data_IF_837688429983
#
_entry.id   IF_837688429983
#
_cell.length_a   1.000
_cell.length_b   1.000
_cell.length_c   1.000
_cell.angle_alpha   90.00
_cell.angle_beta   90.00
_cell.angle_gamma   90.00
#
_symmetry.space_group_name_H-M   'P 1'
#
loop_
_entity.id
_entity.type
_entity.pdbx_description
1 polymer ?
#
# COMPACT_ATOMS: atom_id res chain seq x y z
N UNK A 1 8.58 4.49 17.00
CA UNK A 1 8.16 5.21 15.81
C UNK A 1 6.71 4.01 15.34
N UNK A 2 5.80 4.51 14.66
CA UNK A 2 4.76 3.78 14.50
C UNK A 2 4.67 3.40 12.63
N UNK A 3 3.27 2.86 12.29
CA UNK A 3 3.46 2.58 11.02
C UNK A 3 3.06 4.19 10.02
N UNK A 4 3.80 4.38 9.10
CA UNK A 4 3.79 5.04 8.14
C UNK A 4 4.02 4.23 6.68
N UNK A 5 2.97 4.49 6.20
CA UNK A 5 2.83 3.75 4.36
C UNK A 5 2.67 5.58 3.95
N UNK A 6 3.46 5.09 2.30
CA UNK A 6 3.46 5.72 1.07
C UNK A 6 3.23 5.36 -0.18
N UNK A 7 2.73 5.92 -1.03
CA UNK A 7 3.08 5.59 -2.49
C UNK A 7 2.71 7.09 -3.24
N UNK A 8 3.96 6.76 -4.39
CA UNK A 8 4.37 7.97 -5.54
C UNK A 8 4.72 6.75 -6.66
N UNK A 9 4.79 7.40 -7.61
CA UNK A 9 5.68 7.43 -8.93
C UNK A 9 6.94 7.45 -8.87
N UNK A 10 7.13 6.47 -9.46
CA UNK A 10 8.81 6.49 -10.52
C UNK A 10 8.50 6.57 -11.95
N UNK A 11 8.78 8.02 -12.44
CA UNK A 11 8.45 7.82 -14.47
C UNK A 11 9.85 7.12 -15.06
N UNK A 12 9.65 6.85 -16.24
CA UNK A 12 10.66 5.92 -16.68
C UNK A 12 11.69 6.88 -17.58
N UNK A 13 11.56 8.29 -17.63
CA UNK A 13 12.47 9.11 -18.23
C UNK A 13 13.50 9.15 -16.71
N UNK A 14 13.10 9.45 -15.66
CA UNK A 14 14.13 9.73 -14.40
C UNK A 14 14.60 9.06 -13.66
N UNK A 15 13.62 8.09 -13.24
CA UNK A 15 14.10 6.97 -12.31
C UNK A 15 13.73 7.41 -10.68
N UNK A 16 14.19 8.82 -10.57
CA UNK A 16 13.98 10.00 -9.27
C UNK A 16 12.44 9.53 -8.91
N UNK A 17 12.49 9.57 -7.63
CA UNK A 17 11.32 9.46 -6.77
C UNK A 17 10.49 10.79 -6.86
N UNK A 18 9.39 11.01 -6.97
CA UNK A 18 8.64 11.84 -7.69
C UNK A 18 8.94 13.03 -6.10
N UNK A 19 8.72 14.29 -5.96
CA UNK A 19 9.18 15.04 -5.11
C UNK A 19 8.64 14.50 -3.57
N UNK A 20 7.47 14.42 -4.10
CA UNK A 20 6.48 13.77 -2.49
C UNK A 20 5.53 12.80 -3.00
N UNK A 21 5.36 11.55 -1.54
CA UNK A 21 4.41 10.93 -1.63
C UNK A 21 2.99 11.09 -1.90
N UNK A 22 2.34 10.77 -2.95
CA UNK A 22 1.03 11.23 -3.56
C UNK A 22 -0.16 10.50 -2.52
N UNK A 23 0.21 9.81 -1.56
CA UNK A 23 -0.50 8.96 -1.00
C UNK A 23 -0.05 8.79 0.42
N UNK A 24 -0.20 9.12 1.81
CA UNK A 24 0.56 8.82 2.79
C UNK A 24 -1.03 8.06 4.12
N UNK A 25 -0.79 7.29 4.48
CA UNK A 25 -1.11 6.90 5.38
C UNK A 25 -0.68 6.64 6.77
N UNK A 26 -1.20 6.57 7.80
CA UNK A 26 -0.98 6.61 9.32
C UNK A 26 -1.49 5.40 9.81
N UNK A 27 -1.06 4.45 10.54
CA UNK A 27 -1.07 3.29 11.10
C UNK A 27 -2.34 2.31 10.50
N UNK A 28 -2.56 2.32 9.04
CA UNK A 28 -3.22 1.13 8.37
C UNK A 28 -2.87 0.09 8.29
N UNK A 29 -3.21 -0.63 9.14
CA UNK A 29 -2.68 -1.92 9.35
C UNK A 29 -3.34 -3.50 8.98
N UNK A 30 -4.52 -3.05 7.91
CA UNK A 30 -4.82 -3.97 6.87
C UNK A 30 -4.18 -3.59 5.67
N UNK A 31 -4.12 -2.54 5.46
CA UNK A 31 -3.53 -2.15 3.64
C UNK A 31 -1.74 -2.84 3.75
N UNK A 32 -1.50 -2.41 5.05
CA UNK A 32 -0.06 -3.04 5.08
C UNK A 32 0.26 -4.91 5.31
N UNK A 33 -0.84 -5.40 6.55
CA UNK A 33 -0.93 -6.65 5.89
C UNK A 33 -1.23 -7.23 4.56
N UNK A 34 -1.85 -6.30 3.40
CA UNK A 34 -2.14 -6.81 2.22
C UNK A 34 -0.59 -6.49 1.46
N UNK A 35 -0.26 -5.20 2.12
CA UNK A 35 1.10 -5.28 1.18
C UNK A 35 2.39 -5.97 1.06
N UNK A 36 2.45 -6.48 2.56
CA UNK A 36 2.89 -7.28 3.13
C UNK A 36 3.55 -8.90 2.47
N UNK A 37 2.08 -9.49 2.58
CA UNK A 37 1.37 -10.62 1.80
C UNK A 37 1.89 -10.40 0.20
N UNK A 38 1.79 -9.21 -0.58
CA UNK A 38 1.88 -8.86 -1.89
C UNK A 38 3.74 -8.98 -1.94
N UNK A 39 4.23 -8.58 -1.45
CA UNK A 39 5.73 -8.45 -1.21
C UNK A 39 6.25 -9.70 -0.95
N UNK A 40 6.26 -10.57 -0.54
CA UNK A 40 6.39 -11.85 0.07
C UNK A 40 6.19 -12.91 -1.02
N UNK A 41 5.21 -12.93 -1.45
CA UNK A 41 4.73 -13.42 -2.57
C UNK A 41 5.63 -13.46 -3.60
N UNK A 42 5.61 -11.99 -4.16
CA UNK A 42 6.51 -11.82 -5.40
C UNK A 42 7.80 -11.59 -5.38
N UNK A 43 8.50 -11.53 -4.21
CA UNK A 43 9.91 -11.37 -4.15
C UNK A 43 10.76 -12.71 -3.02
N UNK A 44 9.72 -13.84 -2.38
CA UNK A 44 10.41 -15.13 -1.97
C UNK A 44 11.08 -14.01 -0.46
N UNK A 45 11.04 -12.81 -0.26
CA UNK A 45 12.07 -12.96 1.02
C UNK A 45 10.45 -12.62 1.97
N UNK A 46 11.17 -12.03 3.44
CA UNK A 46 10.16 -12.21 4.59
C UNK A 46 9.26 -10.65 4.19
N UNK A 47 8.02 -10.71 4.84
CA UNK A 47 7.20 -9.82 4.83
C UNK A 47 7.75 -8.14 5.32
N UNK A 48 8.64 -8.55 6.71
CA UNK A 48 8.98 -7.47 7.24
C UNK A 48 10.50 -6.86 6.25
N UNK A 49 10.80 -7.27 5.30
CA UNK A 49 12.03 -6.42 4.72
C UNK A 49 11.05 -5.86 3.91
N UNK A 50 9.94 -5.68 3.61
CA UNK A 50 9.32 -4.06 3.41
C UNK A 50 9.47 -3.57 3.98
N UNK A 51 9.70 -2.98 5.17
CA UNK A 51 10.23 -2.23 6.10
C UNK A 51 11.57 -1.61 5.85
N UNK A 52 11.12 -0.21 4.97
CA UNK A 52 12.26 1.02 4.63
C UNK A 52 12.57 0.22 3.00
N UNK A 53 11.71 -0.59 2.78
CA UNK A 53 11.71 -1.12 1.20
C UNK A 53 10.38 -0.75 0.36
N UNK A 54 10.82 -0.92 -0.99
CA UNK A 54 9.47 -0.27 -2.15
C UNK A 54 9.30 -1.69 -2.82
N UNK A 55 7.67 -1.56 -3.03
CA UNK A 55 6.48 -2.82 -3.68
C UNK A 55 6.76 -1.86 -4.81
N UNK A 56 6.63 -2.47 -6.35
CA UNK A 56 6.20 -1.68 -7.10
C UNK A 56 4.90 -2.66 -7.91
N UNK A 57 3.85 -1.74 -7.89
CA UNK A 57 2.64 -2.23 -7.78
C UNK A 57 1.96 -2.38 -9.35
N UNK A 58 1.33 -3.56 -9.70
CA UNK A 58 0.90 -4.08 -10.90
C UNK A 58 -0.67 -3.96 -11.08
N UNK A 59 -0.62 -3.73 -12.18
CA UNK A 59 -2.52 -3.51 -12.80
C UNK A 59 -3.04 -4.74 -11.56
N UNK A 60 -2.77 -5.95 -11.41
CA UNK A 60 -3.11 -6.27 -10.84
C UNK A 60 -3.69 -6.90 -9.55
N UNK A 61 -2.78 -6.17 -8.51
CA UNK A 61 -2.74 -5.58 -7.01
C UNK A 61 -3.69 -4.90 -6.76
N UNK A 62 -3.60 -3.90 -8.03
CA UNK A 62 -4.65 -2.60 -8.10
C UNK A 62 -6.08 -3.35 -7.90
N UNK A 63 -6.29 -4.14 -8.69
CA UNK A 63 -7.72 -5.17 -9.51
C UNK A 63 -8.13 -5.91 -7.93
N UNK A 64 -6.69 -6.50 -7.13
CA UNK A 64 -7.45 -7.31 -6.30
C UNK A 64 -7.30 -6.91 -4.75
N UNK A 65 -6.60 -5.58 -4.63
CA UNK A 65 -6.97 -4.63 -3.42
C UNK A 65 -8.37 -3.70 -3.47
N UNK A 66 -8.68 -3.10 -4.48
CA UNK A 66 -10.12 -2.72 -4.58
C UNK A 66 -10.88 -3.55 -4.60
N UNK A 67 -11.02 -4.73 -5.27
CA UNK A 67 -12.16 -5.77 -4.85
C UNK A 67 -12.32 -5.81 -3.52
N UNK A 68 -10.72 -6.16 -2.66
CA UNK A 68 -10.94 -6.38 -1.10
C UNK A 68 -11.41 -5.07 -0.62
N UNK A 69 -11.46 -3.91 -0.94
CA UNK A 69 -11.83 -2.44 -0.21
C UNK A 69 -13.21 -2.67 -0.27
N UNK A 70 -13.70 -2.88 -1.49
CA UNK A 70 -15.45 -2.79 -1.66
C UNK A 70 -15.72 -3.96 -0.77
N UNK A 71 -15.74 -5.41 -0.64
CA UNK A 71 -16.35 -6.49 -0.05
C UNK A 71 -15.64 -6.27 1.36
N UNK A 72 -15.37 -4.98 1.83
CA UNK A 72 -14.78 -4.92 3.31
C UNK A 72 -13.96 -6.03 3.93
N UNK A 73 -12.93 -6.76 2.92
CA UNK A 73 -12.37 -8.07 3.00
C UNK A 73 -10.92 -7.83 2.73
N UNK A 74 -10.46 -6.43 3.49
CA UNK A 74 -9.03 -6.57 3.59
C UNK A 74 -8.46 -8.01 4.67
N UNK A 75 -6.88 -8.00 4.21
CA UNK A 75 -6.64 -9.13 5.34
C UNK A 75 -6.67 -8.54 6.94
N UNK A 76 -6.73 -9.08 7.99
CA UNK A 76 -6.81 -9.22 9.01
C UNK A 76 -5.15 -8.83 9.90
N UNK A 77 -4.61 -8.19 10.52
CA UNK A 77 -3.51 -7.85 10.97
C UNK A 77 -3.39 -8.44 12.48
N UNK A 78 -2.38 -9.03 12.32
CA UNK A 78 -2.04 -9.74 13.89
C UNK A 78 -1.64 -8.77 14.58
N UNK A 79 -0.54 -7.79 14.22
CA UNK A 79 -0.22 -6.43 14.95
C UNK A 79 1.22 -6.36 14.39
N UNK A 80 1.63 -5.42 15.25
CA UNK A 80 3.21 -4.42 14.73
C UNK A 80 3.63 -3.43 15.32
N UNK A 81 4.75 -3.06 15.42
CA UNK A 81 5.29 -2.14 16.73
C UNK A 81 4.13 -0.73 16.56
N UNK A 82 3.03 -0.36 17.07
CA UNK A 82 2.60 0.64 16.96
C UNK A 82 1.70 0.92 15.81
N UNK A 83 0.90 -0.37 15.28
CA UNK A 83 0.34 -0.05 13.99
C UNK A 83 -1.23 0.13 14.17
N UNK A 84 -1.59 0.57 15.26
CA UNK A 84 -2.90 0.62 14.98
C UNK A 84 -3.78 -0.67 15.10
N UNK A 85 -3.69 -2.16 14.68
CA UNK A 85 -4.38 -2.74 14.45
C UNK A 85 -5.22 -3.14 15.89
N UNK A 86 -5.37 -2.95 16.68
CA UNK A 86 -6.77 -2.77 17.74
C UNK A 86 -7.80 -1.96 17.38
N UNK A 87 -7.54 -1.03 16.49
CA UNK A 87 -8.98 -0.40 15.96
C UNK A 87 -8.36 -0.47 14.27
N UNK A 88 -8.72 -1.82 14.09
CA UNK A 88 -7.89 -1.91 12.49
C UNK A 88 -9.09 -1.73 11.44
N UNK A 89 -10.76 -2.33 11.88
CA UNK A 89 -11.64 -2.11 11.29
C UNK A 89 -12.56 -0.83 10.79
N UNK A 90 -12.21 -0.45 12.03
CA UNK A 90 -12.50 1.72 12.19
C UNK A 90 -11.00 2.29 11.27
N UNK A 91 -10.03 2.56 10.90
CA UNK A 91 -9.20 2.67 10.30
C UNK A 91 -9.41 2.24 8.39
N UNK A 92 -9.84 0.78 8.75
CA UNK A 92 -10.15 0.42 7.13
C UNK A 92 -11.66 1.35 6.70
N UNK A 93 -12.56 1.27 7.63
CA UNK A 93 -13.87 2.50 7.17
C UNK A 93 -13.59 3.76 7.21
N UNK A 94 -12.73 4.63 7.59
CA UNK A 94 -12.37 5.68 8.10
C UNK A 94 -11.72 5.84 6.55
N UNK A 95 -10.57 5.41 6.33
CA UNK A 95 -9.72 5.69 4.97
C UNK A 95 -10.33 4.38 3.54
N UNK A 96 -11.17 3.85 3.73
CA UNK A 96 -11.98 3.14 2.72
C UNK A 96 -12.29 4.09 1.15
N UNK A 97 -12.78 5.63 1.21
CA UNK A 97 -12.52 6.52 0.47
C UNK A 97 -11.52 6.70 -0.17
N UNK A 98 -10.48 6.62 0.48
CA UNK A 98 -9.08 7.24 0.07
C UNK A 98 -8.34 6.27 -0.64
N UNK A 99 -8.55 5.40 0.10
CA UNK A 99 -8.10 3.73 -0.50
C UNK A 99 -8.90 3.65 -2.22
N UNK A 100 -9.73 3.81 -2.06
CA UNK A 100 -10.27 3.63 -3.15
C UNK A 100 -9.64 4.95 -4.43
N UNK A 101 -9.23 6.03 -4.18
CA UNK A 101 -9.06 7.22 -4.41
C UNK A 101 -7.78 6.93 -4.93
N UNK A 102 -6.76 5.96 -4.10
CA UNK A 102 -5.76 5.39 -4.05
C UNK A 102 -5.50 4.44 -5.77
N UNK A 103 -6.18 3.43 -5.95
CA UNK A 103 -6.36 2.32 -6.64
C UNK A 103 -6.65 3.23 -7.76
N UNK A 104 -8.38 4.48 -7.87
CA UNK A 104 -7.97 4.98 -9.24
C UNK A 104 -6.81 5.41 -10.00
N UNK A 105 -6.39 6.16 -8.82
CA UNK A 105 -4.92 6.74 -9.22
C UNK A 105 -3.78 5.93 -9.63
N UNK A 106 -3.69 4.77 -9.12
CA UNK A 106 -2.44 3.77 -9.32
C UNK A 106 -2.85 3.27 -10.44
N UNK A 107 -4.17 3.08 -11.15
CA UNK A 107 -4.92 2.50 -12.49
C UNK A 107 -4.41 3.51 -13.60
N UNK A 108 -4.70 4.34 -13.38
CA UNK A 108 -4.35 5.75 -14.20
C UNK A 108 -2.65 5.93 -14.59
N UNK A 109 -1.93 5.92 -13.51
CA UNK A 109 -0.93 5.81 -13.55
C UNK A 109 0.05 4.87 -14.17
N UNK A 110 -0.35 3.69 -13.84
CA UNK A 110 0.22 2.95 -14.72
C UNK A 110 -0.42 2.52 -16.32
N UNK A 111 -1.42 2.90 -16.17
CA UNK A 111 -2.49 2.93 -17.80
C UNK A 111 -1.53 3.87 -18.78
N UNK A 112 -0.88 4.64 -18.06
CA UNK A 112 0.46 6.05 -18.35
C UNK A 112 1.64 5.45 -18.63
N UNK A 113 1.87 4.48 -18.45
CA UNK A 113 3.49 3.98 -18.24
C UNK A 113 4.25 4.28 -16.79
N UNK A 114 3.79 5.13 -15.89
CA UNK A 114 4.07 5.09 -14.88
C UNK A 114 4.44 4.24 -13.71
N UNK A 115 5.29 3.71 -13.25
CA UNK A 115 5.66 2.80 -11.88
C UNK A 115 5.12 3.31 -10.85
N UNK A 116 3.94 2.71 -10.37
CA UNK A 116 3.23 2.41 -8.90
C UNK A 116 4.17 2.61 -7.82
N UNK A 117 4.45 3.01 -6.78
CA UNK A 117 5.21 2.29 -5.73
C UNK A 117 4.59 2.58 -4.15
N UNK A 118 4.29 1.49 -3.51
CA UNK A 118 4.47 1.42 -2.16
C UNK A 118 5.68 1.05 -1.58
N UNK A 119 5.87 2.21 -0.11
CA UNK A 119 6.80 1.95 0.55
C UNK A 119 6.17 1.95 3.00
N UNK A 120 6.86 1.63 3.22
CA UNK A 120 6.35 1.66 4.50
C UNK A 120 7.78 2.40 5.72
N UNK A 121 7.60 2.04 7.10
CA UNK A 121 8.64 2.04 8.01
C UNK A 121 7.73 2.50 8.78
N UNK A 122 8.46 1.45 10.42
CA UNK A 122 7.93 1.50 11.15
C UNK A 122 9.00 1.19 12.38
#
# INVERSE_FOLDING_TARGET
>A
MGLDQYAYVKTPETGEEGESPKFVWRKHSKLQTFMEALYAERTGLAATDLNCGELALEIGDIDTLEHAINASALPHCEGGFFYGHQFQDEQASEYRTYDLEFCAWARAEIGAGSTVIYSCWW
#
